data_IF_901520686762
#
_entry.id   IF_901520686762
#
_cell.length_a   1.000
_cell.length_b   1.000
_cell.length_c   1.000
_cell.angle_alpha   90.00
_cell.angle_beta   90.00
_cell.angle_gamma   90.00
#
_symmetry.space_group_name_H-M   'P 1'
#
loop_
_entity.id
_entity.type
_entity.pdbx_description
1 polymer ?
#
# COMPACT_ATOMS: atom_id res chain seq x y z
N UNK A 1 20.85 -38.48 25.28
CA UNK A 1 20.79 -37.13 24.80
C UNK A 1 21.06 -36.69 23.37
N UNK A 2 20.18 -36.30 22.97
CA UNK A 2 20.22 -36.44 20.97
C UNK A 2 19.89 -35.18 20.90
N UNK A 3 21.16 -34.35 19.96
CA UNK A 3 20.93 -33.07 19.43
C UNK A 3 19.93 -32.99 18.17
N UNK A 4 18.94 -32.10 17.98
CA UNK A 4 17.80 -31.99 17.00
C UNK A 4 18.59 -31.07 16.37
N UNK A 5 19.21 -31.12 15.27
CA UNK A 5 19.52 -30.77 14.52
C UNK A 5 18.02 -29.76 13.80
N UNK A 6 17.91 -28.60 14.01
CA UNK A 6 17.02 -27.67 13.03
C UNK A 6 17.61 -27.72 11.75
N UNK A 7 16.91 -27.87 10.75
CA UNK A 7 17.25 -27.82 9.39
C UNK A 7 16.74 -26.82 9.05
N UNK A 8 17.31 -25.44 8.14
CA UNK A 8 16.63 -24.59 7.59
C UNK A 8 15.57 -24.69 7.01
N UNK A 9 14.64 -24.47 7.11
CA UNK A 9 13.45 -24.65 6.16
C UNK A 9 13.89 -23.16 4.46
N UNK A 10 14.43 -24.19 3.98
CA UNK A 10 14.22 -23.31 2.57
C UNK A 10 13.04 -23.01 2.11
N UNK A 11 12.60 -21.92 2.03
CA UNK A 11 11.45 -21.51 1.32
C UNK A 11 11.77 -22.04 -0.24
N UNK A 12 11.03 -22.97 -0.74
CA UNK A 12 11.03 -22.81 -2.54
C UNK A 12 10.32 -21.76 -2.63
N UNK A 13 11.18 -20.60 -3.35
CA UNK A 13 10.16 -19.70 -4.22
C UNK A 13 9.06 -20.34 -5.54
N UNK A 14 8.30 -20.36 -4.70
CA UNK A 14 7.26 -21.11 -6.12
C UNK A 14 7.18 -20.03 -7.25
N UNK A 15 7.58 -20.30 -8.17
CA UNK A 15 7.65 -19.52 -9.42
C UNK A 15 6.32 -18.47 -9.59
N UNK A 16 6.01 -17.57 -9.15
CA UNK A 16 4.93 -16.63 -9.16
C UNK A 16 4.67 -16.70 -10.79
N UNK A 17 3.43 -17.34 -10.99
CA UNK A 17 2.97 -17.24 -12.42
C UNK A 17 2.88 -15.74 -12.65
N UNK A 18 3.22 -15.05 -14.08
CA UNK A 18 2.42 -13.27 -13.82
C UNK A 18 1.55 -13.54 -14.85
N UNK A 19 0.68 -12.65 -13.92
CA UNK A 19 -0.75 -12.58 -14.44
C UNK A 19 -0.62 -12.07 -15.38
N UNK A 20 -2.30 -11.51 -15.73
CA UNK A 20 -2.52 -10.78 -17.14
C UNK A 20 -1.97 -9.11 -17.47
N UNK A 21 -2.34 -8.55 -15.64
CA UNK A 21 -1.90 -7.32 -15.91
C UNK A 21 -0.03 -7.44 -15.99
N UNK A 22 0.29 -7.95 -15.05
CA UNK A 22 2.13 -8.24 -14.91
C UNK A 22 2.28 -8.21 -16.29
N UNK A 23 1.93 -9.31 -17.12
CA UNK A 23 1.96 -9.70 -18.70
C UNK A 23 2.51 -8.18 -19.48
N UNK A 24 0.98 -7.70 -19.00
CA UNK A 24 0.89 -6.54 -20.13
C UNK A 24 1.57 -5.05 -19.72
N UNK A 25 2.29 -5.16 -18.52
CA UNK A 25 3.24 -4.30 -17.80
C UNK A 25 4.37 -4.61 -18.76
N UNK A 26 5.00 -6.16 -18.37
CA UNK A 26 5.72 -6.41 -19.29
C UNK A 26 6.29 -5.82 -20.45
N UNK A 27 5.22 -6.19 -21.24
CA UNK A 27 5.09 -5.85 -22.56
C UNK A 27 5.51 -4.71 -23.33
N UNK A 28 4.54 -3.59 -22.16
CA UNK A 28 5.22 -1.99 -22.40
C UNK A 28 6.25 -1.67 -21.62
N UNK A 29 6.91 -2.24 -21.01
CA UNK A 29 7.91 -1.41 -20.37
C UNK A 29 8.03 -1.05 -18.94
N UNK A 30 7.43 -1.37 -18.51
CA UNK A 30 6.91 -1.08 -16.93
C UNK A 30 7.63 -1.81 -15.91
N UNK A 31 8.54 -1.51 -15.10
CA UNK A 31 9.35 -2.19 -13.95
C UNK A 31 8.38 -2.56 -12.62
N UNK A 32 8.35 -4.01 -12.46
CA UNK A 32 7.55 -4.38 -11.60
C UNK A 32 7.45 -5.86 -11.27
N UNK A 33 7.48 -6.16 -10.05
CA UNK A 33 7.57 -7.51 -9.54
C UNK A 33 6.18 -8.01 -8.84
N UNK A 34 5.97 -9.49 -10.32
CA UNK A 34 4.81 -9.94 -9.74
C UNK A 34 4.66 -10.71 -7.94
N UNK A 35 3.64 -10.53 -7.18
CA UNK A 35 3.55 -10.94 -6.03
C UNK A 35 2.54 -12.28 -6.11
N UNK A 36 2.20 -13.39 -5.49
CA UNK A 36 1.50 -14.41 -5.15
C UNK A 36 -0.04 -13.19 -4.96
N UNK A 37 -0.56 -14.22 -5.71
CA UNK A 37 -2.13 -13.26 -5.52
C UNK A 37 -2.72 -13.80 -4.58
N UNK A 38 -4.08 -13.16 -4.12
CA UNK A 38 -4.24 -13.19 -2.76
C UNK A 38 -5.70 -14.33 -2.81
N UNK A 39 -6.27 -14.60 -1.64
CA UNK A 39 -7.15 -15.21 -1.45
C UNK A 39 -8.16 -15.74 -2.43
N UNK A 40 -8.71 -14.58 -2.71
CA UNK A 40 -9.42 -14.84 -3.83
C UNK A 40 -9.17 -14.36 -5.46
N UNK A 41 -7.78 -14.62 -5.65
CA UNK A 41 -7.46 -14.50 -7.13
C UNK A 41 -6.87 -13.58 -7.59
N UNK A 42 -6.88 -12.17 -6.55
CA UNK A 42 -6.78 -11.15 -7.32
C UNK A 42 -5.15 -10.44 -7.27
N UNK A 43 -4.69 -10.05 -8.80
CA UNK A 43 -3.35 -10.28 -9.24
C UNK A 43 -2.58 -9.06 -8.55
N UNK A 44 -1.17 -9.52 -7.71
CA UNK A 44 -0.58 -8.48 -6.70
C UNK A 44 0.55 -8.47 -7.37
N UNK A 45 0.58 -7.16 -7.63
CA UNK A 45 1.94 -6.01 -8.40
C UNK A 45 2.46 -5.26 -7.66
N UNK A 46 4.42 -5.52 -6.85
CA UNK A 46 5.37 -4.86 -6.47
C UNK A 46 5.72 -3.77 -6.95
N UNK A 47 5.63 -2.24 -7.01
CA UNK A 47 6.50 -1.24 -8.10
C UNK A 47 7.12 -0.55 -6.71
N UNK A 48 8.46 -0.17 -7.50
CA UNK A 48 9.03 0.96 -6.47
C UNK A 48 8.01 2.38 -6.83
N UNK A 49 8.80 2.89 -5.44
CA UNK A 49 7.67 4.44 -5.43
C UNK A 49 7.97 5.34 -6.46
N UNK A 50 9.50 5.58 -7.42
CA UNK A 50 9.39 6.01 -8.17
C UNK A 50 8.83 5.68 -9.49
N UNK A 51 8.40 4.59 -9.54
CA UNK A 51 7.64 4.23 -11.30
C UNK A 51 5.94 3.71 -10.30
N UNK A 52 5.30 4.64 -9.33
CA UNK A 52 4.74 4.15 -9.48
C UNK A 52 3.78 5.37 -10.03
N UNK A 53 3.86 6.72 -10.04
CA UNK A 53 3.14 7.26 -11.15
C UNK A 53 2.84 6.93 -12.42
N UNK A 54 4.09 6.36 -13.30
CA UNK A 54 4.13 6.23 -15.01
C UNK A 54 3.28 4.87 -14.54
N UNK A 55 3.45 3.86 -13.51
CA UNK A 55 2.67 2.26 -13.56
C UNK A 55 0.95 2.87 -13.48
N UNK A 56 0.67 3.89 -12.71
CA UNK A 56 -0.61 3.89 -11.97
C UNK A 56 -1.17 4.33 -13.50
N UNK A 57 -0.76 5.73 -14.02
CA UNK A 57 -1.18 6.18 -15.42
C UNK A 57 -1.55 5.34 -15.99
N UNK A 58 -0.18 4.13 -16.64
CA UNK A 58 -0.54 3.07 -18.01
C UNK A 58 -1.81 2.45 -17.38
N UNK A 59 -2.12 2.09 -15.96
CA UNK A 59 -3.15 1.12 -15.56
C UNK A 59 -4.35 2.06 -16.00
N UNK A 60 -4.46 3.42 -15.28
CA UNK A 60 -5.32 3.93 -16.33
C UNK A 60 -5.61 3.92 -17.20
N UNK A 61 -5.37 4.11 -18.12
CA UNK A 61 -5.21 4.81 -19.64
C UNK A 61 -5.35 2.80 -20.30
N UNK A 62 -5.03 1.34 -19.73
CA UNK A 62 -5.60 0.28 -19.81
C UNK A 62 -6.59 -0.18 -19.58
N UNK A 63 -7.27 0.63 -18.14
CA UNK A 63 -8.79 0.61 -18.01
C UNK A 63 -9.31 0.58 -16.52
N UNK A 64 -8.28 0.50 -15.90
CA UNK A 64 -8.49 0.57 -14.21
C UNK A 64 -8.77 1.72 -13.83
N UNK A 65 -10.03 1.93 -13.91
CA UNK A 65 -10.53 3.77 -13.77
C UNK A 65 -11.48 3.67 -12.54
N UNK A 66 -10.84 3.13 -11.96
CA UNK A 66 -11.75 3.31 -10.37
C UNK A 66 -10.48 2.42 -9.25
N UNK A 67 -10.24 3.51 -8.56
CA UNK A 67 -9.34 3.34 -7.10
C UNK A 67 -10.84 2.78 -5.92
N UNK A 68 -10.78 1.79 -5.65
CA UNK A 68 -11.75 1.05 -4.64
C UNK A 68 -10.98 1.43 -3.52
N UNK A 69 -9.78 0.96 -2.73
CA UNK A 69 -8.88 1.71 -1.95
C UNK A 69 -7.57 2.00 -2.12
N UNK A 70 -7.37 2.89 -1.07
CA UNK A 70 -5.88 3.24 -0.71
C UNK A 70 -5.73 2.87 0.22
N UNK A 71 -4.56 2.41 1.53
CA UNK A 71 -4.47 2.00 2.75
C UNK A 71 -2.76 1.57 2.87
N UNK A 72 -2.87 2.04 4.16
CA UNK A 72 -0.89 2.17 4.66
C UNK A 72 -1.21 0.39 4.89
N UNK A 73 0.01 -0.17 5.23
CA UNK A 73 0.59 -1.26 6.27
C UNK A 73 1.22 -1.22 7.02
N UNK A 74 1.60 -1.61 7.70
CA UNK A 74 2.86 -1.68 8.99
C UNK A 74 3.48 -3.31 8.81
N UNK A 75 4.31 -3.37 8.47
CA UNK A 75 4.65 -5.24 8.68
C UNK A 75 5.73 -5.16 9.67
N UNK A 76 5.94 -4.37 10.61
CA UNK A 76 6.43 -4.60 12.09
C UNK A 76 7.46 -3.48 12.41
N UNK A 77 7.77 -3.64 13.62
CA UNK A 77 8.55 -2.83 14.31
C UNK A 77 10.46 -2.71 13.29
N UNK A 78 11.17 -1.95 12.69
CA UNK A 78 12.15 -2.15 11.94
C UNK A 78 12.21 -2.42 10.85
N UNK A 79 10.73 -2.70 10.03
CA UNK A 79 10.27 -2.61 8.79
C UNK A 79 9.69 -2.05 7.80
N UNK A 80 9.51 -2.50 6.87
CA UNK A 80 8.86 -1.31 5.56
C UNK A 80 7.44 -0.70 6.13
N UNK A 81 7.15 0.01 6.07
CA UNK A 81 5.37 0.61 5.60
C UNK A 81 4.97 -0.33 4.28
N UNK A 82 3.97 -0.27 3.74
CA UNK A 82 3.90 -0.30 2.30
C UNK A 82 2.01 0.49 2.20
N UNK A 83 2.47 0.79 1.27
CA UNK A 83 1.42 1.64 0.35
C UNK A 83 0.36 0.47 -0.25
N UNK A 84 -0.52 0.53 -0.26
CA UNK A 84 -1.64 -0.42 -1.07
C UNK A 84 -2.69 0.27 -1.87
N UNK A 85 -2.91 0.07 -3.18
CA UNK A 85 -3.89 0.25 -4.02
C UNK A 85 -4.39 -1.26 -4.84
N UNK A 86 -6.16 -0.81 -4.39
CA UNK A 86 -6.86 -1.69 -5.23
C UNK A 86 -7.52 -0.86 -6.46
N UNK A 87 -7.30 -1.21 -7.35
CA UNK A 87 -7.69 -1.14 -8.67
C UNK A 87 -8.61 -1.55 -9.53
N UNK A 88 -10.13 -1.19 -9.75
CA UNK A 88 -10.57 -2.18 -10.61
C UNK A 88 -11.35 -1.34 -11.64
N UNK A 89 -11.47 -2.26 -13.21
CA UNK A 89 -11.92 -1.73 -14.27
C UNK A 89 -13.74 -1.81 -14.33
N UNK A 90 -13.70 -1.08 -14.05
CA UNK A 90 -15.51 -0.53 -14.52
C UNK A 90 -15.69 -0.78 -15.27
N UNK A 91 -16.74 -1.61 -16.03
CA UNK A 91 -17.15 -1.32 -17.82
C UNK A 91 -19.19 -1.68 -17.24
N UNK A 92 -19.47 -1.17 -18.16
CA UNK A 92 -21.17 -1.10 -18.25
C UNK A 92 -21.98 -2.55 -18.41
N UNK A 93 -21.00 -3.69 -18.60
CA UNK A 93 -21.28 -4.93 -18.94
C UNK A 93 -20.76 -6.07 -18.20
N UNK A 94 -19.76 -6.02 -17.39
CA UNK A 94 -19.04 -6.92 -16.74
C UNK A 94 -19.91 -7.16 -15.48
N UNK A 95 -20.12 -8.10 -15.31
CA UNK A 95 -20.72 -9.26 -14.32
C UNK A 95 -19.42 -8.81 -13.14
N UNK A 96 -18.54 -9.30 -13.29
CA UNK A 96 -17.14 -8.58 -11.94
C UNK A 96 -15.97 -7.89 -12.27
N UNK A 97 -15.77 -6.77 -12.44
CA UNK A 97 -14.74 -6.21 -12.59
C UNK A 97 -13.26 -6.54 -12.46
N UNK A 98 -12.70 -6.41 -13.59
CA UNK A 98 -11.45 -6.92 -13.53
C UNK A 98 -10.72 -6.38 -11.99
N UNK A 99 -9.49 -6.74 -11.77
CA UNK A 99 -9.17 -6.71 -10.50
C UNK A 99 -7.78 -6.67 -10.00
N UNK A 100 -6.91 -5.60 -9.85
CA UNK A 100 -5.55 -5.75 -9.46
C UNK A 100 -4.93 -4.89 -8.70
N UNK A 101 -4.04 -5.25 -7.77
CA UNK A 101 -3.68 -4.67 -6.03
C UNK A 101 -1.74 -4.39 -6.68
N UNK A 102 -1.66 -3.09 -6.65
CA UNK A 102 -0.48 -2.46 -6.38
C UNK A 102 0.27 -2.55 -5.31
N UNK A 103 1.42 -2.91 -4.58
CA UNK A 103 1.88 -2.50 -3.57
C UNK A 103 3.18 -1.79 -3.83
N UNK A 104 3.23 -0.52 -2.66
CA UNK A 104 4.49 -0.28 -2.91
C UNK A 104 4.95 -0.15 -1.58
N UNK A 105 6.51 -0.80 -1.37
CA UNK A 105 7.52 -0.72 -0.17
C UNK A 105 8.08 0.28 0.28
N UNK A 106 7.70 0.97 1.17
CA UNK A 106 8.51 2.01 1.59
C UNK A 106 9.26 2.15 2.85
N UNK A 107 11.00 2.87 2.67
CA UNK A 107 11.59 2.86 4.01
C UNK A 107 10.89 3.46 5.35
N UNK A 108 10.78 2.92 6.41
CA UNK A 108 9.82 3.27 7.62
C UNK A 108 10.55 4.49 8.12
N UNK A 109 11.54 4.51 8.02
CA UNK A 109 12.24 6.36 8.82
C UNK A 109 11.75 7.50 7.75
N UNK A 110 11.50 7.47 6.18
CA UNK A 110 10.91 8.23 5.20
C UNK A 110 9.97 7.31 4.38
N UNK A 111 9.04 7.19 4.26
CA UNK A 111 7.95 6.52 3.69
C UNK A 111 7.27 7.15 2.53
N UNK A 112 8.46 7.73 1.93
CA UNK A 112 7.26 8.86 0.90
C UNK A 112 6.99 8.15 -0.41
N UNK A 113 6.03 8.54 -0.95
CA UNK A 113 5.58 8.37 -2.26
C UNK A 113 5.09 8.97 -3.34
N UNK A 114 4.97 9.30 -4.11
CA UNK A 114 3.87 9.89 -5.10
C UNK A 114 2.95 9.73 -4.86
N UNK A 115 1.66 10.96 -4.88
CA UNK A 115 0.24 10.70 -4.93
C UNK A 115 -0.30 10.72 -6.47
N UNK A 116 -1.24 9.54 -5.81
CA UNK A 116 -2.01 9.76 -6.81
C UNK A 116 -3.56 9.88 -7.09
N UNK A 117 -3.31 10.94 -6.75
CA UNK A 117 -4.86 12.12 -6.38
C UNK A 117 -4.80 12.50 -7.72
N UNK A 118 -4.31 13.00 -8.92
CA UNK A 118 -4.22 13.37 -9.87
C UNK A 118 -5.02 12.17 -11.11
N UNK A 119 -5.08 11.10 -10.68
CA UNK A 119 -5.40 10.20 -11.20
C UNK A 119 -6.64 9.52 -11.19
N UNK A 120 -6.71 9.47 -10.13
CA UNK A 120 -8.07 9.46 -9.09
C UNK A 120 -8.12 10.04 -8.00
N UNK A 121 -9.13 10.80 -7.95
CA UNK A 121 -9.77 11.85 -7.07
C UNK A 121 -10.35 11.14 -5.74
N UNK A 122 -10.55 9.91 -5.70
CA UNK A 122 -10.74 9.13 -4.09
C UNK A 122 -10.06 9.04 -3.48
N UNK A 123 -8.32 8.99 -4.37
CA UNK A 123 -7.51 8.59 -3.31
C UNK A 123 -6.72 10.01 -2.05
N UNK A 124 -7.57 11.24 -2.04
CA UNK A 124 -7.95 12.68 -1.26
C UNK A 124 -7.70 12.00 0.52
N UNK A 125 -9.16 11.40 0.61
CA UNK A 125 -9.61 11.08 1.85
C UNK A 125 -8.76 9.86 2.60
N UNK A 126 -8.74 8.99 1.24
CA UNK A 126 -7.45 7.65 1.58
C UNK A 126 -6.13 7.80 2.03
N UNK A 127 -5.51 9.20 1.24
CA UNK A 127 -3.93 8.89 0.81
C UNK A 127 -3.65 9.84 2.76
N UNK A 128 -4.87 11.06 2.72
CA UNK A 128 -5.02 11.47 3.88
C UNK A 128 -5.10 10.69 5.42
N UNK A 129 -6.14 9.66 5.39
CA UNK A 129 -5.78 8.41 6.54
C UNK A 129 -4.57 7.85 6.93
N UNK A 130 -3.34 7.05 5.36
CA UNK A 130 -2.59 6.32 5.35
C UNK A 130 -1.25 7.57 6.34
N UNK A 131 -1.67 8.88 5.46
CA UNK A 131 -0.79 9.88 6.29
C UNK A 131 -1.10 10.06 7.93
N UNK A 132 -1.99 10.19 8.31
CA UNK A 132 -2.44 10.10 9.69
C UNK A 132 -2.17 9.35 10.44
N UNK A 133 -2.10 7.94 10.36
CA UNK A 133 -2.67 6.48 10.96
C UNK A 133 -1.05 6.29 11.10
N UNK A 134 -0.02 6.26 9.92
CA UNK A 134 1.12 5.25 9.32
C UNK A 134 2.45 6.63 9.15
N UNK A 135 2.04 7.65 8.76
CA UNK A 135 2.85 8.84 8.76
C UNK A 135 3.49 8.40 7.25
N UNK A 136 3.12 7.98 6.31
CA UNK A 136 3.38 7.71 5.07
C UNK A 136 2.87 9.12 4.21
N UNK A 137 4.08 10.01 3.33
CA UNK A 137 4.28 11.04 2.92
C UNK A 137 3.80 11.07 1.30
N UNK A 138 2.52 11.27 0.83
CA UNK A 138 1.83 11.60 -0.41
C UNK A 138 2.54 12.77 -1.19
N UNK A 139 3.38 12.51 -1.95
CA UNK A 139 4.32 13.83 -2.23
C UNK A 139 3.19 14.37 -3.68
N UNK A 140 3.12 15.65 -3.70
CA UNK A 140 1.87 16.04 -4.63
C UNK A 140 0.25 16.30 -4.25
N UNK A 141 0.09 15.69 -3.22
CA UNK A 141 -1.13 15.85 -2.48
C UNK A 141 -1.75 17.08 -2.19
N UNK A 142 -2.46 17.56 -2.84
CA UNK A 142 -3.13 19.06 -2.66
C UNK A 142 -3.53 19.80 -1.28
N UNK A 143 -3.35 18.52 -0.61
CA UNK A 143 -3.67 19.17 1.15
C UNK A 143 -3.50 17.81 1.58
N UNK A 144 -2.58 17.31 1.76
CA UNK A 144 -1.63 16.54 2.86
C UNK A 144 -1.90 16.92 4.47
N UNK A 145 -2.75 16.52 5.15
CA UNK A 145 -2.80 16.98 6.75
C UNK A 145 -3.73 15.64 7.08
N UNK A 146 -3.73 15.91 8.53
CA UNK A 146 -4.23 14.63 9.82
C UNK A 146 -5.99 15.05 9.31
N UNK A 147 -6.84 13.49 9.61
CA UNK A 147 -8.14 13.65 9.21
C UNK A 147 -8.98 12.80 10.36
N UNK A 148 -8.57 11.78 10.89
CA UNK A 148 -8.75 11.30 11.97
C UNK A 148 -8.53 11.89 13.45
N UNK A 149 -7.08 11.84 13.60
CA UNK A 149 -6.54 12.55 14.86
C UNK A 149 -6.29 14.24 14.93
N UNK A 150 -6.31 15.05 15.84
CA UNK A 150 -6.57 15.93 16.14
C UNK A 150 -4.72 16.73 15.42
N UNK A 151 -4.72 18.08 15.13
CA UNK A 151 -3.56 18.38 14.12
C UNK A 151 -2.86 18.39 15.00
N UNK A 152 -2.75 18.67 16.22
CA UNK A 152 -1.29 18.78 17.59
C UNK A 152 -1.03 17.17 17.47
N UNK A 153 -1.67 15.94 17.40
CA UNK A 153 -1.24 14.22 17.93
C UNK A 153 0.12 14.18 17.56
N UNK A 154 0.73 13.70 18.35
CA UNK A 154 2.32 12.80 18.19
C UNK A 154 2.13 12.19 18.17
N UNK A 155 3.21 11.49 16.81
CA UNK A 155 3.32 10.05 16.18
C UNK A 155 2.05 9.20 15.47
N UNK A 156 2.07 8.07 15.17
CA UNK A 156 1.34 7.28 13.79
C UNK A 156 0.95 6.24 14.53
N UNK A 157 -0.67 6.33 15.15
CA UNK A 157 -1.49 5.48 16.06
C UNK A 157 -0.98 4.25 15.54
N UNK A 158 -1.42 3.89 14.10
CA UNK A 158 -1.88 2.41 13.66
C UNK A 158 -0.64 1.65 13.53
N UNK A 159 0.84 2.42 13.67
CA UNK A 159 2.45 1.60 13.50
C UNK A 159 2.19 0.75 14.61
N UNK A 160 3.19 -0.10 14.57
CA UNK A 160 3.20 -1.54 15.06
C UNK A 160 3.86 -1.40 16.49
N UNK A 161 4.80 -0.14 16.34
CA UNK A 161 5.56 0.05 17.61
C UNK A 161 5.36 1.58 18.41
N UNK A 162 3.79 2.09 17.95
CA UNK A 162 3.43 3.44 18.53
C UNK A 162 2.88 2.93 19.75
N UNK A 163 3.65 3.75 20.85
CA UNK A 163 3.19 4.02 22.57
C UNK A 163 2.04 4.89 22.25
N UNK A 164 1.25 4.29 22.75
CA UNK A 164 -0.53 5.39 23.00
C UNK A 164 -0.08 6.23 24.35
N UNK A 165 -0.26 7.51 24.43
CA UNK A 165 0.05 8.39 25.24
C UNK A 165 -1.25 7.80 26.38
N UNK A 166 -0.65 7.73 27.73
CA UNK A 166 -1.77 7.69 29.06
C UNK A 166 -2.50 8.79 29.05
N UNK A 167 -4.05 8.77 28.83
CA UNK A 167 -5.21 9.85 28.88
C UNK A 167 -5.58 9.48 29.94
N UNK A 168 -5.56 8.75 31.26
CA UNK A 168 -5.75 8.52 32.72
C UNK A 168 -5.22 9.88 33.66
N UNK A 169 -3.83 10.30 32.99
CA UNK A 169 -2.99 11.16 33.57
C UNK A 169 -3.90 12.34 33.60
N UNK A 170 -3.94 12.73 32.50
CA UNK A 170 -4.53 13.86 31.97
C UNK A 170 -5.68 14.42 32.84
N UNK A 171 -6.57 13.34 33.74
CA UNK A 171 -7.95 13.33 34.06
C UNK A 171 -7.49 14.13 35.23
N UNK A 172 -6.67 13.95 36.40
CA UNK A 172 -6.35 14.17 37.60
C UNK A 172 -5.72 15.17 37.83
N UNK A 173 -5.69 16.18 36.77
CA UNK A 173 -5.27 17.83 37.00
C UNK A 173 -6.35 18.95 36.99
N UNK A 174 -7.84 18.39 37.45
CA UNK A 174 -8.80 19.40 38.13
C UNK A 174 -9.38 19.27 39.05
#
# INVERSE_FOLDING_TARGET
VADAESQPVVATEALVQAGKVSQWLTENGFEHESLAPDANGVEIIKVAADFLLPTATALYAYGFNYLQFQSGIDLGPGQDLVSVYHLNKISDNADRPEEVRVKVFLPRENPTVPSVYWIWKTADWQERESYDMYGIIYEGHPNLKRILMPEDWVGWPLRKDYISPDFYELQDAY
#
